data_IF_338681698004
#
_entry.id   IF_338681698004
#
_cell.length_a   1.000
_cell.length_b   1.000
_cell.length_c   1.000
_cell.angle_alpha   90.00
_cell.angle_beta   90.00
_cell.angle_gamma   90.00
#
_symmetry.space_group_name_H-M   'P 1'
#
loop_
_entity.id
_entity.type
_entity.pdbx_description
1 polymer ?
#
# COMPACT_ATOMS: atom_id res chain seq x y z
N UNK A 1 14.00 3.03 -12.21
CA UNK A 1 12.60 2.47 -12.16
C UNK A 1 11.97 1.46 -11.54
N UNK A 2 12.33 0.59 -12.51
CA UNK A 2 11.95 -1.29 -12.58
C UNK A 2 11.21 -1.31 -10.83
N UNK A 3 12.39 -1.59 -10.01
CA UNK A 3 12.37 -1.73 -8.63
C UNK A 3 11.21 -0.90 -7.88
N UNK A 4 11.07 0.30 -8.06
CA UNK A 4 10.00 1.52 -7.76
C UNK A 4 8.84 1.16 -8.24
N UNK A 5 8.26 0.25 -9.60
CA UNK A 5 7.04 0.05 -10.34
C UNK A 5 6.79 -1.49 -9.54
N UNK A 6 7.98 -2.31 -9.52
CA UNK A 6 8.01 -3.79 -8.75
C UNK A 6 7.37 -3.36 -7.45
N UNK A 7 8.03 -2.33 -6.76
CA UNK A 7 7.48 -1.94 -5.32
C UNK A 7 5.78 -1.92 -5.08
N UNK A 8 5.56 -0.58 -5.88
CA UNK A 8 4.05 -0.56 -5.94
C UNK A 8 2.91 -1.81 -6.32
N UNK A 9 3.58 -2.24 -7.31
CA UNK A 9 2.85 -3.59 -8.16
C UNK A 9 2.48 -4.50 -6.94
N UNK A 10 3.35 -4.85 -6.38
CA UNK A 10 3.19 -5.68 -4.78
C UNK A 10 2.13 -5.09 -3.82
N UNK A 11 2.04 -4.35 -3.91
CA UNK A 11 0.84 -3.50 -2.96
C UNK A 11 0.04 -3.67 -3.41
N UNK A 12 -0.05 -3.29 -5.00
CA UNK A 12 -1.62 -3.02 -5.31
C UNK A 12 -2.09 -4.56 -5.22
N UNK A 13 -1.04 -5.45 -5.56
CA UNK A 13 -1.93 -7.17 -5.99
C UNK A 13 -2.08 -7.12 -4.52
N UNK A 14 -1.79 -7.05 -3.25
CA UNK A 14 -1.96 -7.22 -1.65
C UNK A 14 -3.58 -7.26 -2.00
N UNK A 15 -3.63 -5.74 -1.76
CA UNK A 15 -4.63 -5.17 -1.63
C UNK A 15 -5.95 -6.03 -2.40
N UNK A 16 -6.10 -6.48 -3.75
CA UNK A 16 -6.53 -7.13 -4.70
C UNK A 16 -6.75 -8.27 -4.21
N UNK A 17 -5.83 -9.04 -3.68
CA UNK A 17 -5.58 -10.65 -3.01
C UNK A 17 -6.49 -10.63 -1.63
N UNK A 18 -6.90 -9.38 -1.19
CA UNK A 18 -7.72 -9.21 -0.42
C UNK A 18 -9.36 -8.34 -0.70
N UNK A 19 -9.74 -8.57 -2.36
CA UNK A 19 -10.44 -8.31 -2.40
C UNK A 19 -10.74 -6.80 -2.14
N UNK A 20 -10.07 -5.78 -1.83
CA UNK A 20 -10.35 -4.34 -1.85
C UNK A 20 -9.99 -3.70 -2.88
N UNK A 21 -11.34 -3.26 -3.50
CA UNK A 21 -11.07 -1.94 -4.58
C UNK A 21 -10.27 -0.98 -4.47
N UNK A 22 -9.17 -1.19 -5.23
CA UNK A 22 -8.00 0.27 -5.40
C UNK A 22 -7.84 0.84 -6.71
N UNK A 23 -7.26 1.78 -6.58
CA UNK A 23 -6.72 2.79 -7.40
C UNK A 23 -5.59 3.22 -7.33
N UNK A 24 -4.74 3.48 -8.55
CA UNK A 24 -3.42 4.72 -8.20
C UNK A 24 -3.39 5.98 -8.70
N UNK A 25 -3.07 6.65 -7.41
CA UNK A 25 -2.85 8.05 -8.05
C UNK A 25 -1.31 8.43 -7.96
N UNK A 26 -1.19 8.85 -9.10
CA UNK A 26 0.29 9.60 -9.40
C UNK A 26 -0.02 11.17 -8.81
N UNK A 27 1.64 11.55 -7.91
CA UNK A 27 1.27 12.89 -7.31
C UNK A 27 2.06 13.68 -7.96
N UNK A 28 1.23 14.68 -8.28
CA UNK A 28 1.68 15.97 -9.05
C UNK A 28 2.65 17.30 -8.23
N UNK A 29 3.75 17.36 -9.10
CA UNK A 29 5.22 18.12 -8.44
C UNK A 29 4.11 19.23 -7.09
N UNK A 30 2.98 19.58 -7.37
CA UNK A 30 2.58 20.34 -6.66
C UNK A 30 1.77 19.82 -4.91
N UNK A 31 2.11 18.52 -5.20
CA UNK A 31 1.74 17.70 -3.70
C UNK A 31 2.89 16.80 -3.50
N UNK A 32 3.78 16.52 -3.74
CA UNK A 32 5.13 15.95 -3.66
C UNK A 32 5.72 16.44 -2.86
N UNK A 33 6.48 15.75 -1.65
CA UNK A 33 7.08 16.20 -0.57
C UNK A 33 8.96 16.78 -1.11
N UNK A 34 9.48 17.80 -1.11
CA UNK A 34 10.36 17.77 -1.25
C UNK A 34 11.76 16.91 -1.65
N UNK A 35 11.64 16.18 -0.69
CA UNK A 35 12.50 14.72 -0.97
C UNK A 35 12.18 13.82 -2.02
N UNK A 36 11.09 13.96 -2.68
CA UNK A 36 10.37 13.03 -3.28
C UNK A 36 10.82 12.88 -4.58
N UNK A 37 11.09 12.31 -5.72
CA UNK A 37 11.08 12.48 -6.83
C UNK A 37 9.70 12.12 -7.83
N UNK A 38 9.46 11.03 -7.67
CA UNK A 38 8.28 10.18 -7.85
C UNK A 38 7.61 9.55 -6.59
N UNK A 39 5.87 9.91 -6.61
CA UNK A 39 5.48 9.16 -5.41
C UNK A 39 4.01 8.67 -6.40
N UNK A 40 3.73 7.53 -5.91
CA UNK A 40 1.94 6.88 -6.30
C UNK A 40 1.70 6.55 -4.90
N UNK A 41 0.42 7.41 -4.60
CA UNK A 41 -0.42 6.71 -3.51
C UNK A 41 -1.56 5.29 -3.82
N UNK A 42 -1.59 4.69 -3.12
CA UNK A 42 -2.67 3.59 -3.57
C UNK A 42 -3.64 3.60 -2.71
N UNK A 43 -4.95 4.11 -3.06
CA UNK A 43 -6.47 4.18 -2.78
C UNK A 43 -6.99 3.22 -2.53
N UNK A 44 -7.99 3.44 -1.54
CA UNK A 44 -8.99 1.64 -1.30
C UNK A 44 -10.35 2.73 -1.26
N UNK A 45 -10.89 2.10 -1.86
CA UNK A 45 -12.61 2.63 -2.30
C UNK A 45 -13.60 2.26 -0.40
N UNK A 46 -13.98 3.28 -0.38
CA UNK A 46 -14.16 3.37 1.08
C UNK A 46 -16.39 3.13 1.08
N UNK A 47 -16.74 2.20 0.72
CA UNK A 47 -18.47 2.34 0.66
C UNK A 47 -19.01 3.49 1.76
N UNK A 48 -18.47 2.93 3.17
CA UNK A 48 -19.61 4.20 3.75
C UNK A 48 -19.32 5.24 3.55
N UNK A 49 -18.13 5.76 3.18
CA UNK A 49 -17.93 7.07 2.93
C UNK A 49 -18.08 7.83 1.47
N UNK A 50 -18.10 6.73 -0.03
CA UNK A 50 -18.56 6.76 -0.96
C UNK A 50 -17.41 7.31 -1.53
N UNK A 51 -16.00 7.31 -1.64
CA UNK A 51 -14.57 7.91 -1.86
C UNK A 51 -13.75 7.06 -1.94
N UNK A 52 -12.79 7.19 -2.17
CA UNK A 52 -11.30 6.50 -1.89
C UNK A 52 -10.67 7.42 -1.18
N UNK A 53 -9.64 6.83 -0.14
CA UNK A 53 -8.58 7.06 0.88
C UNK A 53 -7.46 6.64 0.62
N UNK A 54 -6.41 6.99 0.92
CA UNK A 54 -4.79 6.91 0.79
C UNK A 54 -4.46 5.54 1.88
N UNK A 55 -4.46 4.34 1.11
CA UNK A 55 -4.22 3.42 2.02
C UNK A 55 -2.66 2.99 2.09
N UNK A 56 -2.10 3.48 1.13
CA UNK A 56 -0.55 2.95 0.89
C UNK A 56 0.29 3.83 0.14
N UNK A 57 1.44 4.98 0.51
CA UNK A 57 2.29 5.27 -0.63
C UNK A 57 3.59 4.39 -0.86
N UNK A 58 3.57 4.66 -2.37
CA UNK A 58 5.01 4.35 -2.76
C UNK A 58 5.76 5.25 -3.60
N UNK A 59 7.58 5.36 -2.87
CA UNK A 59 8.04 6.63 -2.87
C UNK A 59 9.41 6.55 -3.47
N UNK A 60 10.07 6.78 -4.69
CA UNK A 60 11.08 7.53 -5.35
C UNK A 60 11.32 8.68 -4.85
N UNK A 61 12.94 8.42 -3.44
CA UNK A 61 13.29 9.71 -3.27
C UNK A 61 14.72 10.27 -3.61
N UNK A 62 15.46 9.49 -4.67
CA UNK A 62 16.45 9.86 -5.51
C UNK A 62 17.57 9.50 -4.21
N UNK A 63 18.80 10.43 -4.19
CA UNK A 63 19.61 10.47 -3.31
C UNK A 63 19.23 11.35 -2.38
N UNK A 64 18.52 11.79 -1.71
CA UNK A 64 18.24 12.88 -0.63
C UNK A 64 18.37 11.97 0.53
N UNK A 65 17.85 11.05 0.69
CA UNK A 65 18.42 10.34 1.84
C UNK A 65 19.54 9.82 2.09
N UNK A 66 20.06 9.35 0.89
CA UNK A 66 21.80 8.62 1.09
C UNK A 66 22.50 9.77 1.24
N UNK A 67 22.64 11.22 0.93
CA UNK A 67 23.06 12.22 1.35
C UNK A 67 23.31 12.58 2.47
N UNK A 68 21.97 12.57 3.24
CA UNK A 68 21.97 12.92 4.63
C UNK A 68 22.64 11.71 6.07
N UNK A 69 22.08 10.81 4.97
CA UNK A 69 23.24 9.16 6.08
C UNK A 69 24.03 8.66 5.62
N UNK A 70 24.75 9.46 4.44
CA UNK A 70 26.29 9.19 3.83
C UNK A 70 26.04 7.39 3.23
N UNK A 71 24.88 7.11 2.66
CA UNK A 71 25.15 5.71 2.23
C UNK A 71 25.42 6.20 0.72
N UNK A 72 26.65 5.22 0.37
CA UNK A 72 26.88 5.08 -0.22
C UNK A 72 27.21 3.82 -1.11
N UNK A 73 27.73 3.48 -1.98
CA UNK A 73 28.01 2.13 -3.09
C UNK A 73 29.22 2.46 -3.52
N UNK A 74 29.84 1.33 -3.63
CA UNK A 74 31.50 1.16 -4.97
C UNK A 74 30.74 0.91 -6.02
N UNK A 75 31.21 1.73 -7.51
CA UNK A 75 30.72 1.25 -8.44
C UNK A 75 31.45 0.23 -9.44
N UNK A 76 31.93 -0.07 -10.27
CA UNK A 76 32.04 -0.50 -11.33
C UNK A 76 33.98 -0.21 -11.03
N UNK A 77 33.67 0.94 -11.16
CA UNK A 77 35.55 2.08 -11.56
C UNK A 77 35.88 1.64 -10.48
N UNK A 78 35.39 1.33 -9.01
CA UNK A 78 35.24 1.83 -7.76
C UNK A 78 35.50 3.03 -6.95
N UNK A 79 34.27 3.95 -8.01
CA UNK A 79 34.50 5.33 -7.00
C UNK A 79 33.14 5.46 -6.50
N UNK A 80 33.01 5.74 -5.25
CA UNK A 80 32.51 6.23 -4.58
C UNK A 80 30.90 6.99 -5.12
N UNK A 81 29.96 6.18 -5.42
CA UNK A 81 28.67 6.85 -5.33
C UNK A 81 27.76 7.16 -4.44
N UNK A 82 26.35 8.34 -4.37
CA UNK A 82 25.34 7.69 -3.34
C UNK A 82 24.68 7.02 -3.89
N UNK A 83 23.68 6.62 -3.12
CA UNK A 83 22.65 5.56 -3.14
C UNK A 83 21.35 6.28 -3.63
N UNK A 84 20.75 5.69 -4.37
CA UNK A 84 19.24 6.04 -4.31
C UNK A 84 17.88 5.31 -3.45
N UNK A 85 17.46 5.75 -2.90
CA UNK A 85 16.55 5.27 -1.95
C UNK A 85 15.20 4.91 -2.43
N UNK A 86 14.13 3.99 -2.26
CA UNK A 86 13.22 3.56 -2.38
C UNK A 86 12.42 3.27 -1.38
N UNK A 87 10.66 3.55 -0.80
CA UNK A 87 10.52 3.79 0.17
C UNK A 87 8.61 3.46 -0.53
N UNK A 88 8.41 2.31 0.49
CA UNK A 88 6.65 1.40 0.44
C UNK A 88 6.61 1.59 1.68
N UNK A 89 5.23 1.83 2.08
CA UNK A 89 4.42 1.51 3.28
C UNK A 89 3.97 0.41 3.21
N UNK A 90 3.55 -0.31 1.71
CA UNK A 90 3.19 -1.25 1.43
C UNK A 90 1.20 -1.70 2.25
N UNK A 91 1.25 -1.59 3.65
CA UNK A 91 0.11 -1.82 4.26
C UNK A 91 0.27 -0.88 5.84
N UNK A 92 -0.72 0.32 5.77
CA UNK A 92 -1.09 0.73 6.96
C UNK A 92 -2.09 0.35 7.55
N UNK A 93 -1.92 -0.90 8.50
CA UNK A 93 -2.51 -1.64 9.36
C UNK A 93 -4.20 -0.77 9.35
N UNK A 94 -4.36 0.24 10.12
CA UNK A 94 -5.36 0.73 10.91
C UNK A 94 -6.10 1.01 9.72
N UNK A 95 -5.59 1.76 8.31
CA UNK A 95 -6.11 2.23 6.90
C UNK A 95 -6.91 1.30 6.19
N UNK A 96 -5.67 0.13 6.27
CA UNK A 96 -6.50 -1.20 5.49
C UNK A 96 -7.09 -2.38 6.37
N UNK A 97 -7.18 -2.05 7.79
CA UNK A 97 -8.84 -2.68 8.15
C UNK A 97 -9.62 -1.86 7.77
N UNK A 98 -9.89 -1.10 8.03
CA UNK A 98 -11.08 0.06 7.61
C UNK A 98 -11.58 -0.28 6.15
N UNK A 99 -10.42 -0.06 5.19
CA UNK A 99 -10.74 -0.79 4.21
C UNK A 99 -11.02 -2.09 3.76
N UNK A 100 -10.89 -3.11 4.52
CA UNK A 100 -11.15 -4.62 4.42
C UNK A 100 -12.58 -5.05 4.97
N UNK A 101 -12.61 -3.90 6.36
CA UNK A 101 -13.94 -4.39 7.13
C UNK A 101 -15.07 -3.74 5.89
N UNK A 102 -14.77 -2.57 5.52
CA UNK A 102 -16.11 -1.80 5.18
C UNK A 102 -16.08 -2.19 3.66
N UNK A 103 -15.30 -3.06 2.87
CA UNK A 103 -16.22 -3.88 1.53
C UNK A 103 -16.00 -5.50 1.91
N UNK A 104 -15.99 -5.77 3.13
CA UNK A 104 -16.29 -7.00 3.26
C UNK A 104 -17.65 -7.36 4.48
N UNK A 105 -17.85 -6.43 4.43
CA UNK A 105 -19.32 -6.33 5.70
C UNK A 105 -20.46 -6.79 5.00
N UNK A 106 -20.92 -7.76 5.24
CA UNK A 106 -22.39 -8.50 4.20
C UNK A 106 -23.53 -8.48 5.82
N UNK A 107 -24.87 -7.82 5.26
CA UNK A 107 -26.21 -8.12 6.08
C UNK A 107 -26.86 -9.27 5.20
N UNK A 108 -27.35 -9.85 5.96
CA UNK A 108 -28.35 -10.88 5.62
C UNK A 108 -29.86 -10.13 5.75
N UNK A 109 -30.09 -9.69 6.36
CA UNK A 109 -31.95 -9.23 6.70
C UNK A 109 -31.85 -9.39 8.45
N UNK A 110 -30.51 -9.73 9.02
CA UNK A 110 -30.89 -10.28 10.73
C UNK A 110 -29.68 -9.77 11.13
N UNK A 111 -28.69 -10.40 10.39
CA UNK A 111 -27.41 -9.74 11.66
C UNK A 111 -26.09 -9.44 10.71
N UNK A 112 -25.58 -8.85 10.82
CA UNK A 112 -24.37 -8.06 10.21
C UNK A 112 -23.12 -9.23 10.22
N UNK A 113 -22.08 -9.60 9.45
CA UNK A 113 -21.00 -10.57 8.94
C UNK A 113 -19.78 -9.78 8.34
N UNK A 114 -18.45 -10.30 8.65
CA UNK A 114 -18.08 -10.01 8.08
C UNK A 114 -17.07 -10.93 6.65
N UNK A 115 -17.08 -10.94 5.66
CA UNK A 115 -16.49 -12.34 5.03
C UNK A 115 -14.82 -12.00 4.73
N UNK A 116 -14.45 -13.16 5.19
CA UNK A 116 -12.92 -13.33 5.26
C UNK A 116 -12.31 -13.76 3.68
N UNK A 117 -11.57 -12.33 2.87
CA UNK A 117 -10.90 -12.86 1.41
C UNK A 117 -10.54 -14.46 2.13
N UNK A 118 -10.17 -14.92 0.59
CA UNK A 118 -9.94 -16.13 0.34
C UNK A 118 -8.21 -16.22 0.94
N UNK A 119 -7.42 -15.27 0.90
CA UNK A 119 -5.92 -15.11 1.06
C UNK A 119 -5.95 -15.10 2.79
N UNK A 120 -6.46 -14.40 3.26
CA UNK A 120 -6.72 -14.47 4.81
C UNK A 120 -7.21 -15.81 5.56
N UNK A 121 -8.11 -16.54 4.57
CA UNK A 121 -8.87 -17.81 5.14
C UNK A 121 -7.70 -19.18 5.97
N UNK A 122 -6.73 -19.09 5.44
CA UNK A 122 -5.54 -20.52 5.51
C UNK A 122 -4.87 -19.87 7.60
N UNK A 123 -4.79 -18.49 7.86
CA UNK A 123 -4.55 -17.20 8.63
C UNK A 123 -5.40 -17.34 9.67
N UNK A 124 -6.83 -17.91 9.11
CA UNK A 124 -7.92 -17.68 10.26
C UNK A 124 -8.78 -18.76 10.77
N UNK A 125 -7.92 -20.44 10.61
CA UNK A 125 -7.93 -21.29 10.86
C UNK A 125 -9.28 -21.97 9.68
N UNK A 126 -9.13 -21.62 8.47
CA UNK A 126 -10.30 -21.83 7.34
C UNK A 126 -11.29 -21.31 7.77
N UNK A 127 -11.52 -20.50 8.79
CA UNK A 127 -12.97 -19.52 8.49
C UNK A 127 -13.14 -18.74 7.73
N UNK A 128 -14.26 -18.64 6.79
CA UNK A 128 -14.91 -17.68 5.72
C UNK A 128 -15.48 -16.61 5.75
N UNK A 129 -16.12 -16.59 7.36
CA UNK A 129 -16.74 -14.93 8.12
C UNK A 129 -16.58 -14.94 10.22
N UNK A 130 -16.62 -13.73 10.15
CA UNK A 130 -16.89 -13.52 11.57
C UNK A 130 -18.50 -12.82 11.46
N UNK A 131 -18.96 -13.39 12.29
CA UNK A 131 -20.16 -13.05 12.26
C UNK A 131 -20.46 -12.86 13.83
N UNK A 132 -21.71 -11.57 14.11
CA UNK A 132 -21.74 -11.62 15.29
C UNK A 132 -22.57 -12.49 16.13
N UNK A 133 -22.41 -12.58 17.95
CA UNK A 133 -22.48 -13.56 18.37
C UNK A 133 -23.92 -13.39 19.15
#
# INVERSE_FOLDING_TARGET
MDWFNKMWSYSVELFRSLDIPVRTLECCTGDLADLKVKSYDVEAWSPRQNKYFEVCSCSNLGDAQARRLRIRYKDENGKMQLCHTLNNTVVAPPRMLIALLENNLEFDGEKYSVRIPKALQPYMGGKTKIEEK
#
